data_IF_928987838569
#
_entry.id   IF_928987838569
#
_cell.length_a   1.000
_cell.length_b   1.000
_cell.length_c   1.000
_cell.angle_alpha   90.00
_cell.angle_beta   90.00
_cell.angle_gamma   90.00
#
_symmetry.space_group_name_H-M   'P 1'
#
loop_
_entity.id
_entity.type
_entity.pdbx_description
1 polymer ?
#
# COMPACT_ATOMS: atom_id res chain seq x y z
N UNK A 1 -0.60 -47.58 15.27
CA UNK A 1 -1.57 -46.39 15.28
C UNK A 1 -1.92 -46.04 16.84
N UNK A 2 -1.10 -44.40 17.09
CA UNK A 2 -0.95 -43.65 16.22
C UNK A 2 0.12 -42.66 16.53
N UNK A 3 0.81 -42.03 15.72
CA UNK A 3 2.02 -41.14 16.34
C UNK A 3 1.27 -39.54 15.86
N UNK A 4 1.01 -38.56 17.41
CA UNK A 4 0.40 -37.38 17.01
C UNK A 4 1.35 -36.48 16.31
N UNK A 5 0.59 -35.78 15.82
CA UNK A 5 1.68 -34.55 14.95
C UNK A 5 2.16 -33.17 15.82
N UNK A 6 3.88 -33.44 16.11
CA UNK A 6 4.17 -32.65 16.83
C UNK A 6 3.94 -30.79 16.36
N UNK A 7 3.59 -30.02 17.02
CA UNK A 7 3.30 -28.80 16.80
C UNK A 7 4.65 -27.83 16.30
N UNK A 8 4.87 -27.82 15.19
CA UNK A 8 5.69 -26.63 14.57
C UNK A 8 5.64 -25.36 14.88
N UNK A 9 6.73 -25.18 15.93
CA UNK A 9 6.92 -23.53 16.54
C UNK A 9 7.65 -23.09 15.48
N UNK A 10 7.08 -21.38 15.18
CA UNK A 10 7.64 -20.81 14.14
C UNK A 10 8.96 -20.25 14.92
N UNK A 11 10.22 -20.57 14.16
CA UNK A 11 11.32 -19.83 14.56
C UNK A 11 11.56 -18.49 14.53
N UNK A 12 11.24 -17.25 15.24
CA UNK A 12 11.49 -16.43 15.19
C UNK A 12 13.37 -16.26 15.11
N UNK A 13 13.45 -15.72 14.22
CA UNK A 13 14.81 -15.76 13.51
C UNK A 13 15.58 -14.20 14.69
N UNK A 14 16.13 -13.91 15.57
CA UNK A 14 16.64 -12.75 16.12
C UNK A 14 17.74 -12.46 15.52
N UNK A 15 17.20 -11.23 14.80
CA UNK A 15 18.67 -10.77 14.18
C UNK A 15 18.57 -9.56 14.81
N UNK A 16 20.29 -9.10 15.65
CA UNK A 16 20.21 -7.72 16.22
C UNK A 16 20.79 -6.84 15.01
N UNK A 17 20.97 -5.75 15.11
CA UNK A 17 21.26 -4.72 14.25
C UNK A 17 20.76 -3.51 15.06
N UNK A 18 21.98 -2.96 15.47
CA UNK A 18 22.33 -1.52 16.37
C UNK A 18 20.93 -0.26 16.26
N UNK A 19 20.30 -0.85 17.69
CA UNK A 19 21.09 1.07 18.60
C UNK A 19 19.82 1.18 17.90
N UNK A 20 18.65 1.41 18.22
CA UNK A 20 17.37 2.29 18.23
C UNK A 20 16.51 1.79 19.24
N UNK A 21 16.32 2.29 20.34
CA UNK A 21 15.79 2.43 21.37
C UNK A 21 14.45 2.67 21.15
N UNK A 22 13.43 1.64 20.36
CA UNK A 22 11.90 2.23 20.43
C UNK A 22 11.17 1.50 21.56
N UNK A 23 10.97 2.26 22.51
CA UNK A 23 10.11 2.40 23.48
C UNK A 23 8.58 2.65 23.16
N UNK A 24 8.07 2.15 22.56
CA UNK A 24 6.96 2.40 22.52
C UNK A 24 5.65 1.47 22.99
N UNK A 25 4.51 2.12 23.83
CA UNK A 25 3.36 1.63 24.92
C UNK A 25 3.21 0.55 24.12
N UNK A 26 2.90 -0.65 23.90
CA UNK A 26 2.43 -2.15 23.96
C UNK A 26 0.69 -2.15 24.28
N UNK A 27 0.31 -1.48 24.83
CA UNK A 27 -1.29 -0.82 25.74
C UNK A 27 -2.32 0.12 24.96
N UNK A 28 -2.41 0.44 23.62
CA UNK A 28 -3.40 1.05 22.89
C UNK A 28 -3.52 0.28 21.60
N UNK A 29 -4.43 -0.57 21.84
CA UNK A 29 -5.01 -1.77 20.93
C UNK A 29 -5.77 -1.15 19.67
N UNK A 30 -5.28 -0.37 18.71
CA UNK A 30 -6.16 0.09 17.70
C UNK A 30 -4.77 0.50 16.73
N UNK A 31 -3.77 -0.71 16.87
CA UNK A 31 -3.07 -0.13 15.15
C UNK A 31 -2.98 -1.43 15.10
N UNK A 32 -3.73 -1.59 13.63
CA UNK A 32 -3.80 -2.66 12.57
C UNK A 32 -2.60 -4.00 12.57
N UNK A 33 -2.24 -4.64 13.05
CA UNK A 33 -1.30 -5.50 13.31
C UNK A 33 -1.17 -6.43 11.99
N UNK A 34 -2.31 -6.14 10.84
CA UNK A 34 -2.42 -6.92 9.88
C UNK A 34 -2.06 -6.12 8.76
N UNK A 35 -1.85 -4.69 8.87
CA UNK A 35 -1.63 -3.71 7.59
C UNK A 35 0.05 -3.79 7.96
N UNK A 36 0.46 -3.92 9.19
CA UNK A 36 1.82 -3.68 8.97
C UNK A 36 2.83 -4.93 8.63
N UNK A 37 2.36 -5.54 9.04
CA UNK A 37 2.72 -7.22 8.12
C UNK A 37 2.76 -7.07 6.71
N UNK A 38 1.79 -6.64 6.25
CA UNK A 38 1.59 -6.81 4.90
C UNK A 38 2.73 -6.06 4.27
N UNK A 39 2.61 -4.32 4.86
CA UNK A 39 3.88 -4.18 4.44
C UNK A 39 5.38 -4.28 4.53
N UNK A 40 5.32 -5.07 5.73
CA UNK A 40 6.39 -5.45 5.79
C UNK A 40 6.66 -6.82 5.34
N UNK A 41 5.72 -7.53 4.36
CA UNK A 41 5.57 -8.58 3.54
C UNK A 41 6.36 -7.96 2.13
N UNK A 42 5.64 -6.93 1.76
CA UNK A 42 5.55 -5.67 0.09
C UNK A 42 6.95 -5.85 0.41
N UNK A 43 7.88 -5.17 1.33
CA UNK A 43 9.15 -4.56 1.49
C UNK A 43 10.08 -6.15 0.70
N UNK A 44 9.87 -6.80 1.83
CA UNK A 44 10.63 -7.87 1.64
C UNK A 44 10.32 -8.72 0.21
N UNK A 45 9.56 -8.53 -0.26
CA UNK A 45 8.99 -9.00 -1.69
C UNK A 45 9.27 -8.16 -2.84
N UNK A 46 9.51 -6.96 -2.62
CA UNK A 46 10.30 -5.88 -3.37
C UNK A 46 12.02 -6.28 -3.25
N UNK A 47 12.43 -6.39 -2.27
CA UNK A 47 13.75 -6.74 -1.85
C UNK A 47 14.04 -8.35 -2.79
N UNK A 48 13.05 -9.22 -2.57
CA UNK A 48 13.75 -10.47 -3.08
C UNK A 48 13.43 -10.15 -4.47
N UNK A 49 12.43 -9.65 -5.30
CA UNK A 49 12.91 -9.76 -6.63
C UNK A 49 13.87 -8.32 -7.19
N UNK A 50 14.42 -7.32 -6.66
CA UNK A 50 15.70 -6.87 -6.94
C UNK A 50 16.93 -7.91 -7.01
N UNK A 51 16.76 -9.13 -5.68
CA UNK A 51 17.97 -10.29 -5.40
C UNK A 51 17.43 -10.97 -6.99
N UNK A 52 16.43 -11.88 -6.89
CA UNK A 52 16.26 -12.99 -7.22
C UNK A 52 16.09 -12.69 -9.01
N UNK A 53 15.56 -11.42 -9.19
CA UNK A 53 14.97 -11.24 -10.87
C UNK A 53 15.80 -9.76 -11.04
N UNK A 54 17.12 -9.69 -11.52
CA UNK A 54 18.00 -8.24 -11.48
C UNK A 54 17.23 -7.47 -13.14
N UNK A 55 16.68 -8.32 -13.94
CA UNK A 55 16.42 -7.74 -15.12
C UNK A 55 15.06 -7.25 -14.86
N UNK A 56 14.26 -7.62 -13.69
CA UNK A 56 13.13 -6.63 -13.46
C UNK A 56 13.42 -5.22 -12.76
N UNK A 57 12.16 -4.32 -13.37
CA UNK A 57 12.44 -3.27 -12.86
C UNK A 57 12.22 -2.90 -10.86
N UNK A 58 12.91 -1.85 -10.21
CA UNK A 58 13.03 -1.85 -8.85
C UNK A 58 11.50 -1.36 -8.94
N UNK A 59 11.07 -2.17 -7.87
CA UNK A 59 9.55 -1.53 -6.82
C UNK A 59 9.66 -1.46 -5.35
N UNK A 60 8.94 -0.46 -5.23
CA UNK A 60 9.20 -0.07 -3.74
C UNK A 60 7.67 0.50 -3.27
N UNK A 61 7.32 0.07 -1.88
CA UNK A 61 6.17 1.08 -1.04
C UNK A 61 5.52 2.10 -1.37
N UNK A 62 5.06 2.80 -2.72
CA UNK A 62 4.51 4.14 -2.41
C UNK A 62 3.29 4.50 -1.43
N UNK A 63 2.06 3.83 -1.83
CA UNK A 63 0.73 3.98 -0.54
C UNK A 63 0.72 2.31 0.21
N UNK A 64 -0.35 3.22 1.10
CA UNK A 64 -0.51 1.71 2.21
C UNK A 64 -2.15 2.20 2.52
N UNK A 65 -3.21 1.54 2.33
CA UNK A 65 -4.24 1.91 2.99
C UNK A 65 -4.79 1.19 3.50
N UNK A 66 -4.80 1.53 4.79
CA UNK A 66 -4.65 0.61 6.66
C UNK A 66 -6.32 -0.26 6.79
N UNK A 67 -7.37 0.55 6.27
CA UNK A 67 -8.74 0.12 6.39
C UNK A 67 -9.02 -1.17 5.80
N UNK A 68 -8.49 -0.89 4.33
CA UNK A 68 -8.53 -2.10 2.99
C UNK A 68 -7.37 -3.33 3.55
N UNK A 69 -6.32 -2.89 4.21
CA UNK A 69 -4.50 -3.81 4.26
C UNK A 69 -4.12 -3.94 2.81
N UNK A 70 -4.39 -2.79 2.20
CA UNK A 70 -4.31 -3.03 0.69
C UNK A 70 -2.60 -2.08 0.48
N UNK A 71 -1.92 -2.27 0.33
CA UNK A 71 -0.15 -1.61 -0.10
C UNK A 71 -0.14 -1.41 -1.75
N UNK A 72 0.57 -0.46 -2.54
CA UNK A 72 0.62 -0.31 -3.74
C UNK A 72 2.38 -0.12 -3.69
N UNK A 73 2.78 -1.35 -5.04
CA UNK A 73 3.88 -1.50 -5.10
C UNK A 73 4.51 -0.92 -6.54
N UNK A 74 4.85 0.37 -6.04
CA UNK A 74 5.09 1.38 -7.27
C UNK A 74 6.44 1.32 -8.29
N UNK A 75 6.65 0.61 -9.51
CA UNK A 75 8.02 1.11 -10.27
C UNK A 75 8.03 2.00 -9.69
N UNK A 76 9.72 2.21 -9.37
CA UNK A 76 10.91 3.53 -9.17
C UNK A 76 11.08 3.98 -10.29
N UNK A 77 11.17 3.07 -11.86
CA UNK A 77 11.64 4.04 -13.05
C UNK A 77 10.99 4.38 -13.97
N UNK A 78 9.42 5.18 -13.21
CA UNK A 78 8.36 5.47 -14.26
C UNK A 78 7.49 5.88 -13.10
N UNK A 79 7.25 5.74 -11.82
CA UNK A 79 6.37 6.63 -10.70
C UNK A 79 7.18 7.02 -9.83
N UNK A 80 8.58 7.20 -9.35
CA UNK A 80 9.27 7.84 -8.42
C UNK A 80 9.70 8.66 -9.13
N UNK A 81 9.68 10.25 -8.48
CA UNK A 81 10.63 11.43 -8.81
C UNK A 81 11.62 11.57 -8.91
N UNK A 82 12.64 12.35 -9.30
CA UNK A 82 14.34 12.23 -8.43
C UNK A 82 14.02 13.10 -7.35
N UNK A 83 13.09 13.21 -7.13
CA UNK A 83 13.24 14.23 -5.58
C UNK A 83 12.91 13.19 -4.51
N UNK A 84 12.43 12.30 -5.10
CA UNK A 84 11.84 10.80 -3.74
C UNK A 84 10.20 11.10 -3.73
N UNK A 85 9.42 11.99 -4.26
CA UNK A 85 7.83 11.82 -4.51
C UNK A 85 7.45 10.84 -5.28
N UNK A 86 5.96 10.35 -5.17
CA UNK A 86 5.80 9.45 -5.90
C UNK A 86 4.50 9.86 -6.47
N UNK A 87 5.04 10.10 -8.09
CA UNK A 87 3.70 9.91 -9.37
C UNK A 87 2.33 8.97 -9.55
N UNK A 88 1.75 8.58 -8.50
CA UNK A 88 1.21 7.46 -8.56
C UNK A 88 -0.26 7.69 -9.04
N UNK A 89 -0.80 8.82 -8.88
CA UNK A 89 -2.51 9.38 -8.94
C UNK A 89 -2.48 9.68 -10.88
N UNK A 90 -3.50 9.44 -11.35
CA UNK A 90 -4.14 9.24 -12.04
C UNK A 90 -4.81 10.94 -12.90
N UNK A 91 -4.16 11.38 -13.60
CA UNK A 91 -4.62 12.74 -13.97
C UNK A 91 -6.32 12.44 -15.02
N UNK A 92 -7.34 12.04 -14.77
CA UNK A 92 -8.23 11.21 -15.18
C UNK A 92 -8.48 11.99 -16.36
N UNK A 93 -9.03 13.79 -16.42
CA UNK A 93 -9.03 14.33 -17.56
C UNK A 93 -8.22 14.33 -18.75
N UNK A 94 -6.84 14.04 -18.26
CA UNK A 94 -5.82 13.98 -19.07
C UNK A 94 -6.20 12.32 -19.66
N UNK A 95 -6.03 11.15 -18.77
CA UNK A 95 -6.11 9.99 -19.14
C UNK A 95 -7.39 9.73 -20.49
N UNK A 96 -8.49 10.64 -19.95
CA UNK A 96 -9.72 10.45 -20.40
C UNK A 96 -9.55 10.89 -21.92
N UNK A 97 -8.80 12.54 -22.19
CA UNK A 97 -8.66 12.90 -23.37
C UNK A 97 -7.31 11.79 -24.30
N UNK A 98 -6.55 11.29 -23.71
CA UNK A 98 -5.56 10.72 -24.11
C UNK A 98 -6.20 9.34 -24.79
N UNK A 99 -6.93 8.87 -24.32
CA UNK A 99 -8.00 7.44 -24.39
C UNK A 99 -8.67 7.64 -25.64
N UNK A 100 -9.53 9.44 -25.67
CA UNK A 100 -10.40 9.57 -26.90
C UNK A 100 -9.66 9.88 -27.95
N UNK A 101 -8.55 10.47 -28.23
CA UNK A 101 -7.31 10.69 -28.78
C UNK A 101 -7.50 9.28 -30.13
N UNK A 102 -7.10 8.34 -29.60
CA UNK A 102 -6.63 7.35 -30.25
C UNK A 102 -5.66 6.86 -30.71
N UNK A 103 -4.44 7.47 -30.25
CA UNK A 103 -3.25 7.73 -30.59
C UNK A 103 -2.97 6.80 -29.10
N UNK A 104 -1.04 6.07 -29.61
CA UNK A 104 -0.75 5.23 -28.26
C UNK A 104 0.00 6.64 -27.40
N UNK A 105 -0.64 6.40 -26.01
CA UNK A 105 0.13 7.05 -25.11
C UNK A 105 0.31 6.32 -23.85
N UNK A 106 1.29 6.52 -23.00
CA UNK A 106 2.34 5.99 -21.87
C UNK A 106 1.98 6.75 -20.25
N UNK A 107 2.31 5.82 -19.45
CA UNK A 107 2.05 6.37 -17.98
C UNK A 107 2.45 7.58 -17.94
N UNK A 108 3.78 8.18 -18.44
CA UNK A 108 4.02 9.76 -18.44
C UNK A 108 3.23 10.93 -18.75
N UNK A 109 2.19 10.57 -19.70
CA UNK A 109 1.56 11.44 -20.65
C UNK A 109 0.34 11.40 -19.34
N UNK A 110 0.14 10.87 -18.37
CA UNK A 110 -1.26 10.83 -17.05
C UNK A 110 -0.71 10.58 -15.98
N UNK A 111 -0.07 10.46 -15.37
CA UNK A 111 0.27 10.52 -13.98
C UNK A 111 0.31 11.41 -13.59
N UNK A 112 -0.02 12.32 -12.13
CA UNK A 112 -0.02 12.59 -11.33
C UNK A 112 0.30 12.24 -9.86
N UNK A 113 0.83 13.55 -8.92
CA UNK A 113 1.59 13.83 -7.59
C UNK A 113 0.20 13.16 -6.67
N UNK A 114 0.96 12.03 -6.16
CA UNK A 114 0.72 11.38 -5.39
C UNK A 114 0.08 12.18 -4.34
N UNK A 115 -1.12 12.02 -3.91
CA UNK A 115 -2.08 12.82 -2.70
C UNK A 115 -1.18 12.70 -1.58
N UNK A 116 -0.94 13.62 -0.32
CA UNK A 116 -0.05 13.56 0.81
C UNK A 116 -0.94 11.92 1.83
N UNK A 117 -2.26 12.44 1.47
CA UNK A 117 -2.76 11.47 2.61
C UNK A 117 -2.64 9.89 1.89
N UNK A 118 -2.42 9.65 0.72
CA UNK A 118 -2.19 8.52 -0.05
C UNK A 118 -1.25 7.82 0.28
N UNK A 119 0.02 8.71 0.89
CA UNK A 119 1.39 8.13 1.35
C UNK A 119 1.56 6.40 2.41
N UNK A 120 2.39 6.38 1.87
CA UNK A 120 2.66 5.35 3.13
C UNK A 120 3.21 6.10 4.37
N UNK A 121 2.42 6.09 5.39
CA UNK A 121 2.40 6.90 6.98
C UNK A 121 1.90 7.74 6.93
N UNK A 122 1.18 8.00 5.74
CA UNK A 122 0.10 9.74 6.54
C UNK A 122 -0.80 9.64 7.67
N UNK A 123 -1.28 10.35 7.72
CA UNK A 123 -1.87 10.41 9.24
C UNK A 123 -3.21 10.18 8.84
N UNK A 124 -3.98 10.18 7.26
CA UNK A 124 -5.17 9.42 7.16
C UNK A 124 -5.65 8.17 6.64
N UNK A 125 -4.23 7.84 6.68
CA UNK A 125 -4.02 6.61 6.65
C UNK A 125 -4.58 5.95 5.26
N UNK A 126 -4.78 6.37 4.25
CA UNK A 126 -5.05 6.51 2.56
C UNK A 126 -6.14 6.70 2.42
N UNK A 127 -7.33 7.16 3.48
CA UNK A 127 -8.22 7.90 3.34
C UNK A 127 -8.48 9.47 2.84
N UNK A 128 -9.13 9.25 2.23
CA UNK A 128 -9.00 11.10 1.67
C UNK A 128 -10.22 12.02 2.38
N UNK A 129 -9.62 12.89 2.82
CA UNK A 129 -10.31 14.06 3.59
C UNK A 129 -11.62 14.35 3.76
N UNK A 130 -11.58 14.53 1.88
CA UNK A 130 -13.38 14.63 1.12
C UNK A 130 -13.84 14.18 1.15
N UNK A 131 -13.85 12.88 1.38
CA UNK A 131 -14.89 11.57 1.25
C UNK A 131 -15.98 11.63 2.34
N UNK A 132 -17.06 11.67 1.95
CA UNK A 132 -18.20 11.71 2.74
C UNK A 132 -18.90 10.54 2.87
N UNK A 133 -19.23 9.63 3.95
CA UNK A 133 -19.71 8.87 3.80
C UNK A 133 -21.21 8.69 3.38
N UNK A 134 -21.47 8.19 2.34
CA UNK A 134 -22.32 8.36 1.63
C UNK A 134 -23.48 7.39 2.17
N UNK A 135 -24.35 7.44 2.98
CA UNK A 135 -25.55 6.64 3.78
C UNK A 135 -27.06 6.65 2.94
N UNK A 136 -26.81 5.25 2.19
CA UNK A 136 -28.47 4.97 1.21
C UNK A 136 -29.16 5.49 2.44
N UNK A 137 -30.20 6.09 2.00
CA UNK A 137 -31.56 6.23 2.35
C UNK A 137 -32.23 5.41 2.60
N UNK A 138 -32.34 4.69 4.14
CA UNK A 138 -33.24 3.46 3.92
C UNK A 138 -34.59 3.48 3.48
N UNK A 139 -35.02 3.08 2.53
CA UNK A 139 -36.28 3.07 1.49
C UNK A 139 -37.36 2.75 2.99
N UNK A 140 -38.10 3.74 3.43
CA UNK A 140 -39.33 3.28 3.89
C UNK A 140 -40.28 2.96 3.31
N UNK A 141 -39.81 1.34 3.64
CA UNK A 141 -41.21 0.71 2.93
C UNK A 141 -42.16 0.55 4.07
N UNK A 142 -42.87 1.18 4.12
CA UNK A 142 -43.86 0.50 4.79
C UNK A 142 -44.73 -0.34 6.15
N UNK A 143 -45.40 -0.22 7.03
CA UNK A 143 -46.04 -1.13 7.96
C UNK A 143 -46.68 -1.86 7.46
N UNK A 144 -46.56 -3.41 7.65
CA UNK A 144 -47.78 -4.62 7.45
C UNK A 144 -47.91 -4.71 8.50
#
# INVERSE_FOLDING_TARGET
>A
MLSTPSTRHCHTVTGQLDGVEVHEDLNNLTHCLISTQVEAFCKELAARIAKDHPSCPTYEVACAHKHSVSVLLARCDQLKAPDGTWDTWIDYDRFHALAASGEPFTVEDYKAPCPPWALLGAAEDGFDPSDTRMYKKKANGKSR
#
